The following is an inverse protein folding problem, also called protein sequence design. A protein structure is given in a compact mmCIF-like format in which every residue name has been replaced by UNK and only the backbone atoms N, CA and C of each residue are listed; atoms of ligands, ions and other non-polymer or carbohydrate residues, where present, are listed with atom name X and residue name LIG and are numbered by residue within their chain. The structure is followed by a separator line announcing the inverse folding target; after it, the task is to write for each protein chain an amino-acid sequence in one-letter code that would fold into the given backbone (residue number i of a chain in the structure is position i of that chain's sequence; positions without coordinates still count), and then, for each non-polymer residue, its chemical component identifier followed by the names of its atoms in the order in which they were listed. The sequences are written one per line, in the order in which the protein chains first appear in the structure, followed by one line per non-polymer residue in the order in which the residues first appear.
data_IF_341142980484
#
_entry.id   IF_341142980484
#
_cell.length_a   1.000
_cell.length_b   1.000
_cell.length_c   1.000
_cell.angle_alpha   90.00
_cell.angle_beta   90.00
_cell.angle_gamma   90.00
#
_symmetry.space_group_name_H-M   'P 1'
#
loop_
_entity.id
_entity.type
_entity.pdbx_description
1 polymer ?
#
# COMPACT_ATOMS: atom_id res chain seq x y z
N UNK A 1 30.30 -3.37 23.94
CA UNK A 1 29.77 -2.86 22.36
C UNK A 1 29.79 -1.40 22.47
N UNK A 2 30.34 -1.11 21.30
CA UNK A 2 30.12 0.84 21.10
C UNK A 2 29.03 1.46 21.47
N UNK A 3 28.27 2.28 22.10
CA UNK A 3 26.91 2.90 21.98
C UNK A 3 26.38 2.84 20.38
N UNK A 4 27.47 3.34 19.74
CA UNK A 4 27.07 4.06 18.22
C UNK A 4 26.35 2.51 17.24
N UNK A 5 26.59 1.09 17.88
CA UNK A 5 26.13 0.29 17.22
C UNK A 5 24.75 -0.19 17.81
N UNK A 6 24.56 0.08 19.33
CA UNK A 6 23.36 0.21 20.24
C UNK A 6 22.44 1.24 19.64
N UNK A 7 22.94 2.35 19.26
CA UNK A 7 21.47 3.73 18.97
C UNK A 7 21.24 2.63 16.91
N UNK A 8 22.55 2.63 16.42
CA UNK A 8 22.13 2.28 15.08
C UNK A 8 21.45 1.13 14.64
N UNK A 9 21.10 0.05 15.94
CA UNK A 9 20.81 -1.15 15.94
C UNK A 9 19.20 -0.56 16.62
N UNK A 10 19.37 -0.06 17.81
CA UNK A 10 17.83 0.79 17.70
C UNK A 10 16.74 1.66 17.12
N UNK A 11 17.35 2.80 16.30
CA UNK A 11 16.90 3.23 14.98
C UNK A 11 16.83 2.47 13.75
N UNK A 12 17.95 1.04 13.29
CA UNK A 12 16.80 0.10 12.29
C UNK A 12 15.71 -0.50 12.89
N UNK A 13 15.95 -0.84 14.47
CA UNK A 13 14.50 -1.72 15.23
C UNK A 13 13.42 -0.78 14.98
N UNK A 14 13.28 0.60 15.18
CA UNK A 14 12.26 1.42 15.14
C UNK A 14 12.15 1.35 13.42
N UNK A 15 12.59 1.55 12.71
CA UNK A 15 12.19 1.66 11.10
C UNK A 15 11.46 -0.18 10.55
N UNK A 16 12.17 -0.95 11.38
CA UNK A 16 12.01 -1.77 11.21
C UNK A 16 10.62 -2.85 12.10
N UNK A 17 10.27 -1.91 13.70
CA UNK A 17 9.12 -2.79 14.30
C UNK A 17 8.17 -2.61 13.28
N UNK A 18 7.95 -1.80 12.40
CA UNK A 18 6.89 -2.40 11.39
C UNK A 18 6.61 -3.51 10.78
N UNK A 19 5.75 -4.27 12.04
CA UNK A 19 5.82 -5.64 11.74
C UNK A 19 4.57 -6.29 10.43
N UNK A 20 4.64 -7.25 9.93
CA UNK A 20 4.02 -7.68 8.96
C UNK A 20 2.58 -8.35 9.98
N UNK A 21 1.64 -7.41 9.87
CA UNK A 21 0.29 -8.42 10.25
C UNK A 21 -0.38 -9.26 9.34
N UNK A 22 -0.96 -10.32 9.81
CA UNK A 22 -2.41 -10.42 9.00
C UNK A 22 -3.49 -9.94 9.24
N UNK A 23 -4.15 -9.27 8.28
CA UNK A 23 -5.48 -8.57 8.61
C UNK A 23 -6.34 -8.73 7.84
N UNK A 24 -7.72 -8.77 8.47
CA UNK A 24 -8.94 -9.40 7.80
C UNK A 24 -8.93 -8.65 6.54
N UNK A 25 -9.07 -9.11 5.34
CA UNK A 25 -9.86 -8.11 4.19
C UNK A 25 -10.97 -7.24 4.62
N UNK A 26 -11.73 -7.54 5.27
CA UNK A 26 -12.74 -6.79 5.37
C UNK A 26 -12.72 -5.45 6.11
N UNK A 27 -11.62 -5.63 6.97
CA UNK A 27 -11.31 -3.87 7.49
C UNK A 27 -10.29 -3.11 6.43
N UNK A 28 -9.59 -4.05 5.46
CA UNK A 28 -9.48 -2.84 4.56
C UNK A 28 -10.51 -1.87 3.17
N UNK A 29 -9.67 -1.19 3.11
CA UNK A 29 -10.61 -0.16 2.10
C UNK A 29 -9.77 0.65 1.14
N UNK A 30 -9.83 1.04 0.41
CA UNK A 30 -9.11 1.63 -0.89
C UNK A 30 -9.43 3.29 0.24
N UNK A 31 -8.02 3.82 -0.49
CA UNK A 31 -7.95 5.46 -0.40
C UNK A 31 -8.79 5.44 -1.15
N UNK A 32 -9.47 7.05 -0.51
CA UNK A 32 -10.69 7.86 -0.40
C UNK A 32 -9.40 8.88 -2.14
N UNK A 33 -10.30 9.25 -3.16
CA UNK A 33 -9.53 10.21 -4.21
C UNK A 33 -8.79 9.14 -5.34
N UNK A 34 -8.79 7.68 -5.38
CA UNK A 34 -7.43 6.85 -5.53
C UNK A 34 -7.85 6.81 -7.29
N UNK A 35 -6.62 7.20 -7.87
CA UNK A 35 -6.70 7.29 -9.54
C UNK A 35 -6.68 6.38 -9.96
N UNK A 36 -6.20 5.01 -9.45
CA UNK A 36 -5.75 3.94 -10.12
C UNK A 36 -6.84 3.17 -10.48
N UNK A 37 -7.18 2.36 -11.46
CA UNK A 37 -7.99 1.59 -11.69
C UNK A 37 -8.01 0.14 -10.98
N UNK A 38 -8.64 -0.66 -10.46
CA UNK A 38 -8.27 -2.46 -10.50
C UNK A 38 -9.78 -3.01 -11.15
N UNK A 39 -9.25 -4.11 -12.24
CA UNK A 39 -10.02 -4.35 -12.85
C UNK A 39 -9.63 -6.22 -12.71
N UNK A 40 -11.05 -6.80 -12.80
CA UNK A 40 -10.55 -8.10 -13.23
C UNK A 40 -10.33 -8.56 -14.06
N UNK A 41 -9.47 -8.52 -14.54
CA UNK A 41 -8.66 -8.88 -15.95
C UNK A 41 -7.85 -9.89 -16.05
N UNK A 42 -7.70 -10.47 -17.01
CA UNK A 42 -6.66 -11.89 -16.84
C UNK A 42 -5.26 -12.02 -16.05
N UNK A 43 -4.81 -10.61 -16.15
CA UNK A 43 -3.53 -10.21 -15.16
C UNK A 43 -4.26 -10.38 -14.07
N UNK A 44 -5.33 -10.12 -13.32
CA UNK A 44 -5.31 -10.19 -12.25
C UNK A 44 -5.86 -11.58 -11.83
N UNK A 45 -6.52 -12.43 -12.43
CA UNK A 45 -6.93 -13.32 -12.23
C UNK A 45 -6.33 -14.35 -12.18
N UNK A 46 -4.87 -14.03 -13.05
CA UNK A 46 -3.49 -15.04 -12.49
C UNK A 46 -2.65 -14.82 -11.37
N UNK A 47 -2.69 -13.42 -10.88
CA UNK A 47 -2.03 -13.18 -9.32
C UNK A 47 -2.96 -13.59 -8.45
N UNK A 48 -4.87 -13.69 -8.94
CA UNK A 48 -5.45 -14.16 -7.73
C UNK A 48 -4.86 -15.61 -7.39
N UNK A 49 -4.67 -16.37 -8.72
CA UNK A 49 -4.39 -17.70 -8.54
C UNK A 49 -3.07 -18.17 -7.58
N UNK A 50 -1.78 -17.24 -8.30
CA UNK A 50 -0.87 -17.01 -7.25
C UNK A 50 -1.00 -17.07 -6.22
N UNK A 51 -2.15 -16.10 -5.71
CA UNK A 51 -2.40 -15.49 -3.92
C UNK A 51 -2.94 -17.07 -3.60
N UNK A 52 -3.47 -17.74 -4.37
CA UNK A 52 -4.75 -18.89 -3.54
C UNK A 52 -3.22 -19.81 -3.34
N UNK A 53 -2.15 -20.05 -4.39
CA UNK A 53 -0.99 -21.55 -4.30
C UNK A 53 -0.18 -20.77 -3.26
N UNK A 54 0.41 -19.61 -3.52
CA UNK A 54 1.78 -19.25 -2.63
C UNK A 54 1.35 -17.94 -1.80
N UNK A 55 0.00 -17.51 -1.27
CA UNK A 55 -0.19 -16.06 -0.61
C UNK A 55 0.19 -14.76 -1.28
N UNK A 56 -0.16 -14.02 -0.34
CA UNK A 56 0.51 -12.84 -0.44
C UNK A 56 2.16 -12.61 -0.70
N UNK A 57 2.94 -12.58 -1.25
CA UNK A 57 4.54 -12.45 -0.80
C UNK A 57 5.42 -10.94 -0.53
N UNK A 58 4.54 -9.89 -0.82
CA UNK A 58 4.50 -8.75 -0.27
C UNK A 58 3.62 -7.86 0.51
N UNK A 59 3.31 -7.60 1.26
CA UNK A 59 2.87 -7.15 2.63
C UNK A 59 1.81 -5.55 1.63
N UNK A 60 1.13 -5.55 1.92
CA UNK A 60 0.27 -4.09 1.91
C UNK A 60 0.68 -3.20 2.47
N UNK A 61 0.60 -1.66 2.47
CA UNK A 61 0.86 -0.68 3.55
C UNK A 61 -0.86 -0.23 3.92
N UNK A 62 -0.69 0.15 4.95
CA UNK A 62 -2.08 0.76 5.11
C UNK A 62 -2.01 1.64 6.15
N UNK A 63 -2.71 2.28 6.64
CA UNK A 63 -3.02 3.48 7.76
C UNK A 63 -4.20 3.13 8.44
N UNK A 64 -4.24 3.93 9.45
CA UNK A 64 -5.62 3.64 10.78
C UNK A 64 -6.29 4.86 9.83
N UNK A 65 -7.85 4.59 9.52
CA UNK A 65 -8.77 5.53 9.25
C UNK A 65 -9.28 5.74 10.54
N UNK A 66 -9.68 7.32 10.64
CA UNK A 66 -10.60 7.89 11.71
C UNK A 66 -11.74 7.11 11.67
N UNK A 67 -12.47 7.25 10.82
CA UNK A 67 -13.52 6.39 10.66
C UNK A 67 -13.75 4.87 10.85
N UNK A 68 -12.65 4.30 10.86
CA UNK A 68 -13.16 2.37 11.31
C UNK A 68 -11.81 1.79 10.49
N UNK A 69 -11.51 1.06 10.64
CA UNK A 69 -10.51 -0.38 9.38
C UNK A 69 -9.37 0.32 9.01
N UNK A 70 -8.87 0.59 8.24
CA UNK A 70 -7.06 0.47 7.73
C UNK A 70 -7.74 1.37 5.96
N UNK A 71 -7.26 2.08 5.99
CA UNK A 71 -6.87 2.28 4.73
C UNK A 71 -5.71 1.73 3.75
N UNK A 72 -6.09 1.45 2.68
CA UNK A 72 -5.09 1.21 1.56
C UNK A 72 -4.22 2.06 1.43
N UNK A 73 -2.90 2.56 1.21
CA UNK A 73 -2.09 3.42 0.42
C UNK A 73 -1.46 2.30 -0.51
N UNK A 74 -0.90 1.15 -0.26
CA UNK A 74 0.07 0.27 -1.38
C UNK A 74 -0.60 -1.10 -1.16
N UNK A 75 -0.96 -1.74 -2.09
CA UNK A 75 -1.45 -3.23 -2.78
C UNK A 75 -2.83 -3.14 -2.96
N UNK A 76 -3.70 -2.12 -3.69
CA UNK A 76 -5.07 -2.16 -3.66
C UNK A 76 -5.43 -3.68 -4.88
N UNK A 77 -4.22 -3.58 -5.83
CA UNK A 77 -3.74 -4.89 -6.70
C UNK A 77 -4.36 -6.63 -5.72
N UNK A 78 -3.24 -6.24 -4.85
CA UNK A 78 -2.90 -7.37 -4.27
C UNK A 78 -4.19 -7.50 -3.03
N UNK A 79 -4.78 -6.91 -2.72
CA UNK A 79 -6.39 -7.00 -1.62
C UNK A 79 -7.08 -7.58 -1.98
N UNK A 80 -7.45 -7.04 -3.83
CA UNK A 80 -8.34 -7.52 -4.76
C UNK A 80 -8.34 -8.76 -5.25
N UNK A 81 -7.00 -9.26 -5.32
CA UNK A 81 -7.09 -10.88 -5.92
C UNK A 81 -6.70 -11.75 -4.51
N UNK A 82 -6.41 -10.88 -3.31
CA UNK A 82 -6.77 -11.92 -2.15
C UNK A 82 -8.51 -12.31 -1.85
N UNK A 83 -8.81 -11.03 -2.66
CA UNK A 83 -10.56 -11.49 -1.97
C UNK A 83 -11.21 -12.52 -3.17
N UNK A 84 -10.74 -12.35 -4.82
CA UNK A 84 -11.08 -13.48 -5.66
C UNK A 84 -10.38 -14.43 -5.23
N UNK A 85 -9.21 -15.01 -4.41
CA UNK A 85 -8.70 -16.37 -4.35
C UNK A 85 -9.33 -16.80 -3.33
N UNK A 86 -10.05 -16.41 -2.37
CA UNK A 86 -10.70 -17.16 -1.35
C UNK A 86 -10.53 -16.54 0.01
N UNK A 87 -9.05 -15.54 -0.05
CA UNK A 87 -8.80 -15.71 0.97
C UNK A 87 -9.43 -14.65 2.16
N UNK A 88 -9.58 -14.77 3.78
CA UNK A 88 -9.79 -13.89 4.54
C UNK A 88 -9.30 -12.58 5.17
N UNK A 89 -7.88 -12.93 4.99
CA UNK A 89 -6.54 -12.36 5.42
C UNK A 89 -5.89 -12.01 4.43
N UNK A 90 -4.73 -10.85 4.54
CA UNK A 90 -3.84 -10.61 3.68
C UNK A 90 -2.54 -9.82 4.83
N UNK A 91 -1.39 -9.95 4.22
CA UNK A 91 -0.29 -9.27 5.13
C UNK A 91 -0.24 -8.15 4.63
N UNK A 92 -0.24 -7.00 6.21
CA UNK A 92 -0.15 -5.71 5.62
C UNK A 92 0.61 -5.26 6.54
N UNK A 93 1.05 -4.04 6.43
CA UNK A 93 2.41 -3.16 7.64
C UNK A 93 1.41 -1.89 7.59
N UNK A 94 0.53 -1.58 9.19
CA UNK A 94 0.25 -0.54 9.53
C UNK A 94 1.45 0.56 9.49
N UNK A 95 1.53 1.64 9.00
CA UNK A 95 2.01 2.88 8.99
C UNK A 95 0.90 3.98 9.65
N UNK A 96 1.79 4.95 10.36
CA UNK A 96 0.88 6.25 10.95
C UNK A 96 1.50 7.43 9.64
N UNK A 97 0.10 7.70 8.93
CA UNK A 97 1.19 9.28 7.86
C UNK A 97 0.40 9.99 7.32
N UNK A 98 0.21 10.92 7.39
CA UNK A 98 -0.58 11.64 6.79
C UNK A 98 -0.92 11.99 5.31
N UNK A 99 -2.27 12.59 4.93
CA UNK A 99 -2.81 12.64 3.66
C UNK A 99 -1.67 12.56 2.56
N UNK A 100 -0.99 14.13 2.58
CA UNK A 100 0.35 14.44 1.74
C UNK A 100 1.06 13.29 1.64
N UNK A 101 2.08 12.34 2.69
CA UNK A 101 2.16 11.16 2.66
C UNK A 101 1.87 10.22 1.94
N UNK A 102 0.51 9.64 2.55
CA UNK A 102 0.02 8.70 1.68
C UNK A 102 -0.73 8.89 0.08
N UNK A 103 -0.71 10.29 -0.15
CA UNK A 103 -1.01 10.14 -1.64
C UNK A 103 0.62 9.76 -2.55
N UNK A 104 1.70 10.23 -1.91
CA UNK A 104 2.72 10.25 -2.86
C UNK A 104 2.93 9.30 -2.46
N UNK A 105 3.38 8.35 -1.33
CA UNK A 105 3.39 7.05 -0.79
C UNK A 105 2.56 6.06 -2.72
N UNK A 106 1.28 6.34 -2.24
CA UNK A 106 0.41 5.86 -3.13
C UNK A 106 0.81 5.70 -5.05
N UNK A 107 0.91 6.99 -5.27
CA UNK A 107 1.07 7.36 -6.28
C UNK A 107 2.84 6.63 -6.86
N UNK A 108 3.73 6.71 -5.76
CA UNK A 108 5.33 6.39 -6.37
C UNK A 108 4.68 4.50 -6.38
N UNK A 109 3.90 3.78 -5.67
CA UNK A 109 3.95 2.86 -6.18
C UNK A 109 3.39 2.18 -6.89
N UNK A 110 2.88 3.01 -7.92
CA UNK A 110 1.84 2.86 -8.77
C UNK A 110 2.71 2.89 -10.25
N UNK A 111 3.56 4.23 -10.21
CA UNK A 111 3.97 5.15 -11.26
C UNK A 111 4.87 3.66 -12.37
N UNK A 112 5.32 3.05 -11.18
CA UNK A 112 6.25 1.70 -12.13
C UNK A 112 5.37 0.84 -13.21
N UNK A 113 3.92 0.89 -12.44
CA UNK A 113 3.46 -0.13 -13.56
C UNK A 113 2.66 0.40 -14.76
N UNK A 114 3.52 -0.61 -16.20
CA UNK A 114 3.37 -0.66 -17.90
C UNK A 114 2.55 -0.39 -18.26
N UNK A 115 1.24 -1.09 -17.63
CA UNK A 115 -0.16 -0.97 -17.84
C UNK A 115 -1.15 0.45 -17.30
N UNK A 116 -0.66 1.49 -16.68
CA UNK A 116 -1.54 2.99 -16.71
C UNK A 116 -1.86 3.81 -18.12
N UNK A 117 -3.22 3.94 -17.80
CA UNK A 117 -3.08 4.77 -18.83
C UNK A 117 -2.30 6.47 -18.62
N UNK A 118 -2.43 6.88 -19.86
CA UNK A 118 -2.03 8.41 -20.25
C UNK A 118 -2.61 9.24 -19.00
N UNK A 119 -3.79 8.83 -18.73
CA UNK A 119 -4.72 9.75 -17.91
C UNK A 119 -4.63 9.25 -16.55
N UNK A 120 -4.43 8.01 -16.70
CA UNK A 120 -4.38 7.82 -14.92
C UNK A 120 -2.69 8.32 -14.12
N UNK A 121 -2.03 8.14 -15.40
CA UNK A 121 -0.62 8.57 -15.01
C UNK A 121 -0.48 10.41 -14.81
N UNK A 122 -1.19 10.62 -15.50
CA UNK A 122 -1.31 12.46 -15.59
C UNK A 122 -1.86 12.79 -14.50
N UNK A 123 -3.17 12.09 -14.07
CA UNK A 123 -3.73 12.21 -12.99
C UNK A 123 -3.17 12.38 -11.42
N UNK A 124 -2.45 10.88 -11.23
CA UNK A 124 -1.68 10.48 -10.55
C UNK A 124 -0.32 11.56 -10.07
N UNK A 125 0.34 12.36 -11.18
CA UNK A 125 1.65 13.09 -11.38
C UNK A 125 1.00 14.26 -10.43
N UNK A 126 -0.28 14.52 -11.24
CA UNK A 126 -0.76 16.02 -10.14
C UNK A 126 -1.48 15.92 -9.10
N UNK A 127 -1.32 14.76 -8.38
CA UNK A 127 -2.13 14.75 -7.30
C UNK A 127 -0.43 14.76 -6.25
N UNK A 128 0.56 14.35 -6.47
CA UNK A 128 1.55 14.07 -6.44
C UNK A 128 2.41 15.63 -6.04
N UNK A 129 2.41 16.38 -7.33
CA UNK A 129 3.21 17.50 -7.07
C UNK A 129 2.26 18.35 -6.04
N UNK A 130 0.67 18.42 -6.30
CA UNK A 130 0.15 19.11 -5.16
C UNK A 130 0.47 18.61 -3.64
N UNK A 131 0.64 17.53 -3.37
CA UNK A 131 1.05 16.98 -2.08
C UNK A 131 2.63 17.24 -1.95
N UNK A 132 3.37 17.03 -2.55
CA UNK A 132 4.33 17.91 -2.29
C UNK A 132 4.36 19.34 -1.93
N UNK A 133 3.80 19.80 -3.09
CA UNK A 133 3.47 21.49 -2.40
C UNK A 133 3.11 21.64 -0.98
N UNK A 134 2.14 21.16 -0.79
CA UNK A 134 1.78 21.32 0.65
C UNK A 134 2.45 20.85 1.93
N UNK A 135 3.15 19.60 1.55
CA UNK A 135 4.86 19.55 2.64
C UNK A 135 5.72 21.20 2.66
N UNK A 136 5.95 20.93 1.74
CA UNK A 136 6.42 22.52 1.13
C UNK A 136 6.05 23.91 2.48
N UNK A 137 4.82 23.69 2.82
CA UNK A 137 4.84 24.85 2.85
C UNK A 137 5.03 25.07 4.99
#
# INVERSE_FOLDING_TARGET
MPRAKKKEAEALAETVTETVQRMPLSELHPFEGHPFRVVDDEEMLKTAESVREFGVLTPAIVRPDPDGGYEIISGHRRHRASELAGKETMPAIVRDMDDDAAIILMVDSNLQRETLLPSERAFAYRMKLDAIKHQGQ
#
